data_IF_935700282976
#
_entry.id   IF_935700282976
#
_cell.length_a   1.000
_cell.length_b   1.000
_cell.length_c   1.000
_cell.angle_alpha   90.00
_cell.angle_beta   90.00
_cell.angle_gamma   90.00
#
_symmetry.space_group_name_H-M   'P 1'
#
loop_
_entity.id
_entity.type
_entity.pdbx_description
1 polymer ?
#
# COMPACT_ATOMS: atom_id res chain seq x y z
N UNK A 1 29.52 8.14 -59.23
CA UNK A 1 28.62 8.29 -58.65
C UNK A 1 27.48 6.69 -58.52
N UNK A 2 27.29 5.61 -59.59
CA UNK A 2 26.45 4.55 -59.32
C UNK A 2 27.62 3.48 -58.03
N UNK A 3 28.83 3.72 -57.89
CA UNK A 3 29.02 2.60 -56.62
C UNK A 3 28.51 3.43 -55.00
N UNK A 4 28.26 4.55 -55.11
CA UNK A 4 27.82 5.28 -53.97
C UNK A 4 26.30 4.77 -53.87
N UNK A 5 25.57 5.08 -55.11
CA UNK A 5 23.91 4.86 -54.86
C UNK A 5 23.82 3.30 -54.36
N UNK A 6 24.58 2.19 -54.91
CA UNK A 6 24.76 0.90 -54.62
C UNK A 6 25.33 0.64 -53.32
N UNK A 7 25.82 1.15 -52.58
CA UNK A 7 26.32 1.10 -51.04
C UNK A 7 25.06 1.52 -49.98
N UNK A 8 24.62 2.51 -50.60
CA UNK A 8 23.78 3.32 -49.99
C UNK A 8 22.39 2.52 -49.86
N UNK A 9 22.17 1.99 -51.04
CA UNK A 9 20.94 1.02 -51.05
C UNK A 9 21.20 -0.26 -50.39
N UNK A 10 22.34 -0.77 -49.94
CA UNK A 10 22.66 -2.06 -49.42
C UNK A 10 22.61 -2.05 -47.94
N UNK A 11 22.59 -0.70 -47.07
CA UNK A 11 23.00 -0.47 -45.71
C UNK A 11 22.03 0.14 -45.34
N UNK A 12 20.96 0.50 -45.95
CA UNK A 12 19.53 1.38 -45.63
C UNK A 12 18.88 0.93 -44.42
N UNK A 13 18.46 0.02 -45.14
CA UNK A 13 17.90 -1.28 -44.26
C UNK A 13 18.49 -1.55 -42.82
N UNK A 14 19.57 -1.89 -42.72
CA UNK A 14 21.10 -2.05 -41.42
C UNK A 14 20.05 -0.65 -40.64
N UNK A 15 20.50 0.33 -41.27
CA UNK A 15 20.59 1.77 -40.54
C UNK A 15 19.04 2.09 -39.90
N UNK A 16 18.53 1.44 -40.74
CA UNK A 16 16.67 1.37 -40.33
C UNK A 16 16.37 0.90 -39.21
N UNK A 17 16.90 -0.14 -38.96
CA UNK A 17 16.17 -1.50 -37.83
C UNK A 17 17.82 -0.62 -36.93
N UNK A 18 18.64 -0.65 -37.18
CA UNK A 18 19.78 -0.12 -35.63
C UNK A 18 19.24 1.28 -35.40
N UNK A 19 18.32 1.72 -35.90
CA UNK A 19 17.85 3.10 -35.68
C UNK A 19 16.94 2.89 -34.85
N UNK A 20 15.74 2.32 -35.53
CA UNK A 20 14.88 1.77 -34.90
C UNK A 20 15.28 1.22 -33.53
N UNK A 21 15.80 0.26 -33.45
CA UNK A 21 16.09 -0.62 -31.96
C UNK A 21 16.84 -0.11 -31.15
N UNK A 22 17.35 1.12 -31.31
CA UNK A 22 18.25 2.21 -30.28
C UNK A 22 17.06 3.51 -29.54
N UNK A 23 15.89 3.47 -30.52
CA UNK A 23 14.73 4.62 -30.29
C UNK A 23 13.72 4.22 -29.34
N UNK A 24 13.61 2.21 -29.47
CA UNK A 24 12.87 1.32 -28.86
C UNK A 24 13.35 1.08 -27.24
N UNK A 25 14.85 0.63 -27.56
CA UNK A 25 15.34 0.99 -26.66
C UNK A 25 15.60 2.20 -25.48
N UNK A 26 16.10 2.92 -25.86
CA UNK A 26 15.93 4.42 -25.24
C UNK A 26 14.40 5.08 -25.06
N UNK A 27 13.41 4.38 -25.45
CA UNK A 27 11.82 4.68 -24.81
C UNK A 27 11.23 3.52 -23.83
N UNK A 28 12.03 2.27 -24.07
CA UNK A 28 11.99 1.81 -22.58
C UNK A 28 12.75 1.98 -21.46
N UNK A 29 13.85 2.30 -21.41
CA UNK A 29 14.52 2.86 -20.59
C UNK A 29 14.08 3.84 -19.90
N UNK A 30 13.77 4.81 -20.79
CA UNK A 30 12.71 6.08 -20.29
C UNK A 30 11.66 5.66 -19.19
N UNK A 31 10.69 4.93 -19.87
CA UNK A 31 9.85 4.56 -19.36
C UNK A 31 9.67 3.84 -17.84
N UNK A 32 10.83 2.44 -18.47
CA UNK A 32 11.13 1.70 -16.87
C UNK A 32 11.60 2.63 -15.77
N UNK A 33 12.97 3.93 -15.89
CA UNK A 33 13.08 4.77 -14.99
C UNK A 33 11.49 5.17 -13.92
N UNK A 34 10.64 5.84 -15.04
CA UNK A 34 9.31 6.54 -14.85
C UNK A 34 8.51 5.45 -13.73
N UNK A 35 8.29 4.83 -14.24
CA UNK A 35 7.44 3.35 -13.19
C UNK A 35 8.62 3.28 -12.03
N UNK A 36 9.73 3.47 -12.08
CA UNK A 36 10.82 2.91 -10.67
C UNK A 36 10.54 3.90 -9.92
N UNK A 37 10.71 5.26 -10.28
CA UNK A 37 10.61 6.41 -9.43
C UNK A 37 8.87 6.59 -8.73
N UNK A 38 7.67 6.13 -9.55
CA UNK A 38 6.36 5.77 -9.61
C UNK A 38 6.39 4.72 -8.32
N UNK A 39 6.81 3.93 -8.89
CA UNK A 39 6.75 2.43 -7.55
C UNK A 39 7.16 2.80 -6.54
N UNK A 40 8.48 3.69 -6.39
CA UNK A 40 9.11 4.43 -4.86
C UNK A 40 8.35 5.29 -3.88
N UNK A 41 7.83 6.04 -4.97
CA UNK A 41 6.92 7.08 -4.39
C UNK A 41 5.81 6.20 -3.70
N UNK A 42 5.05 5.31 -4.16
CA UNK A 42 3.91 4.74 -4.06
C UNK A 42 3.96 3.43 -2.98
N UNK A 43 5.26 3.15 -2.56
CA UNK A 43 6.01 2.21 -1.98
C UNK A 43 6.30 2.78 -0.43
N UNK A 44 6.45 4.25 -0.53
CA UNK A 44 7.04 5.33 0.66
C UNK A 44 5.34 5.90 0.83
N UNK A 45 4.08 6.15 0.19
CA UNK A 45 2.95 5.83 0.41
C UNK A 45 2.25 4.99 1.63
N UNK A 46 2.47 3.79 0.88
CA UNK A 46 2.07 2.68 1.54
C UNK A 46 2.62 2.59 2.68
N UNK A 47 3.97 2.68 3.05
CA UNK A 47 4.40 2.42 4.37
C UNK A 47 3.89 3.57 5.22
N UNK A 48 3.81 4.70 4.85
CA UNK A 48 2.82 5.62 5.97
C UNK A 48 1.96 5.77 5.96
N UNK A 49 0.57 5.19 4.87
CA UNK A 49 -0.28 4.72 5.33
C UNK A 49 -0.47 3.84 6.35
N UNK A 50 0.26 2.36 6.27
CA UNK A 50 0.50 1.42 7.35
C UNK A 50 1.16 1.69 8.69
N UNK A 51 1.74 2.79 8.74
CA UNK A 51 2.35 3.44 9.77
C UNK A 51 0.99 4.17 10.52
N UNK A 52 0.40 4.89 10.06
CA UNK A 52 -0.90 5.58 10.38
C UNK A 52 -1.82 4.62 11.03
N UNK A 53 -1.94 3.47 10.51
CA UNK A 53 -3.44 2.71 10.55
C UNK A 53 -3.02 2.33 11.89
N UNK A 54 -1.62 1.54 11.84
CA UNK A 54 -1.30 0.61 13.06
C UNK A 54 -1.24 1.84 14.29
N UNK A 55 -1.13 2.85 14.58
CA UNK A 55 -0.91 3.97 14.80
C UNK A 55 -2.46 4.24 15.68
N UNK A 56 -3.29 4.47 14.83
CA UNK A 56 -5.05 4.62 15.27
C UNK A 56 -5.34 3.10 15.91
N UNK A 57 -5.01 1.92 15.68
CA UNK A 57 -5.53 0.82 16.27
C UNK A 57 -5.29 0.63 17.26
N UNK A 58 -3.89 1.41 17.53
CA UNK A 58 -2.86 1.36 19.11
C UNK A 58 -3.61 2.21 20.01
N UNK A 59 -3.80 3.57 19.51
CA UNK A 59 -4.41 4.68 20.00
C UNK A 59 -6.11 4.35 20.46
N UNK A 60 -6.53 3.54 19.31
CA UNK A 60 -7.77 2.62 19.91
C UNK A 60 -8.22 1.96 21.08
N UNK A 61 -7.01 0.99 20.69
CA UNK A 61 -6.77 0.35 21.62
C UNK A 61 -6.47 0.69 23.03
N UNK A 62 -5.83 1.68 23.58
CA UNK A 62 -5.38 2.64 24.84
C UNK A 62 -6.96 3.27 25.55
N UNK A 63 -7.45 3.75 24.16
CA UNK A 63 -8.65 4.55 24.45
C UNK A 63 -9.93 3.94 24.95
N UNK A 64 -10.25 2.64 24.83
CA UNK A 64 -11.22 1.64 24.90
C UNK A 64 -10.52 0.36 26.35
N UNK A 65 -9.28 0.40 26.61
CA UNK A 65 -8.94 -0.35 27.34
C UNK A 65 -9.01 0.21 28.77
N UNK A 66 -8.93 1.52 28.33
CA UNK A 66 -9.39 2.29 29.74
C UNK A 66 -10.62 2.58 30.53
N UNK A 67 -11.40 2.48 29.18
CA UNK A 67 -12.83 2.13 29.47
C UNK A 67 -13.20 1.04 29.93
N UNK A 68 -12.60 -0.19 29.29
CA UNK A 68 -13.20 -1.90 29.72
C UNK A 68 -14.07 -1.84 29.23
N UNK A 69 -14.67 -1.25 28.00
CA UNK A 69 -15.76 -1.82 27.11
C UNK A 69 -15.18 -1.31 25.59
N UNK A 70 -15.26 -1.96 24.32
CA UNK A 70 -15.43 -1.54 22.89
C UNK A 70 -16.89 -1.51 22.43
N UNK A 71 -17.36 -0.57 22.45
CA UNK A 71 -19.11 -0.38 21.60
C UNK A 71 -18.70 -1.33 20.25
N UNK A 72 -19.96 -1.26 19.91
CA UNK A 72 -20.36 -2.14 18.77
C UNK A 72 -19.44 -1.35 16.65
N UNK A 73 -20.07 0.12 17.03
CA UNK A 73 -19.12 0.57 16.34
C UNK A 73 -17.91 0.56 16.24
N UNK A 74 -16.94 1.10 17.27
CA UNK A 74 -15.93 1.19 17.19
C UNK A 74 -14.85 -0.46 17.16
N UNK A 75 -15.58 -1.05 17.66
CA UNK A 75 -15.13 -2.92 16.84
C UNK A 75 -15.38 -2.77 15.11
N UNK A 76 -15.96 -2.70 14.64
CA UNK A 76 -16.44 -2.05 13.45
C UNK A 76 -15.30 -1.27 12.32
N UNK A 77 -15.35 0.11 13.06
CA UNK A 77 -14.47 1.21 13.06
C UNK A 77 -12.68 0.27 12.58
N UNK A 78 -12.51 -0.40 14.08
CA UNK A 78 -11.34 -1.12 14.10
C UNK A 78 -11.27 -2.16 13.20
N UNK A 79 -11.81 -3.38 12.83
CA UNK A 79 -12.12 -3.81 11.14
C UNK A 79 -11.80 -3.67 9.96
N UNK A 80 -12.39 -1.92 10.10
CA UNK A 80 -12.09 -1.62 8.56
C UNK A 80 -10.89 -0.77 8.53
N UNK A 81 -10.19 -0.28 9.51
CA UNK A 81 -8.81 -0.12 9.87
C UNK A 81 -8.06 -0.95 9.56
N UNK A 82 -8.02 -2.27 9.81
CA UNK A 82 -7.34 -3.58 10.31
C UNK A 82 -7.26 -3.88 8.36
N UNK A 83 -8.22 -3.91 7.87
CA UNK A 83 -8.39 -5.11 6.43
C UNK A 83 -7.27 -3.84 5.35
N UNK A 84 -7.15 -2.75 5.56
CA UNK A 84 -6.00 -1.99 4.38
C UNK A 84 -4.67 -2.06 5.17
N UNK A 85 -4.68 -2.07 6.24
CA UNK A 85 -3.45 -2.35 7.41
C UNK A 85 -2.65 -3.45 6.93
N UNK A 86 -3.82 -4.76 7.18
CA UNK A 86 -3.06 -6.32 6.87
C UNK A 86 -2.30 -5.96 5.14
N UNK A 87 -3.26 -5.46 4.35
CA UNK A 87 -3.42 -5.75 2.95
C UNK A 87 -1.43 -5.05 2.49
N UNK A 88 -1.32 -4.05 3.08
CA UNK A 88 0.02 -3.27 3.18
C UNK A 88 0.91 -4.07 4.12
N UNK A 89 0.92 -5.28 4.23
CA UNK A 89 2.03 -6.44 4.56
C UNK A 89 1.72 -6.05 6.33
N UNK A 90 0.90 -4.96 6.76
CA UNK A 90 0.82 -5.37 8.23
C UNK A 90 0.62 -6.45 9.07
N UNK A 91 1.40 -7.00 9.97
CA UNK A 91 1.18 -8.28 10.93
C UNK A 91 2.01 -7.97 11.96
N UNK A 92 2.20 -6.70 12.30
CA UNK A 92 2.67 -6.69 13.80
C UNK A 92 1.39 -6.79 15.01
N UNK A 93 2.57 -6.07 16.17
CA UNK A 93 1.46 -6.16 17.63
C UNK A 93 -0.02 -5.00 17.12
N UNK A 94 -0.51 -4.33 15.89
CA UNK A 94 -1.79 -3.88 15.64
C UNK A 94 -2.61 -5.14 15.60
N UNK A 95 -2.39 -6.49 15.08
CA UNK A 95 -3.07 -7.53 14.66
C UNK A 95 -3.66 -8.30 15.95
N UNK A 96 -2.80 -8.19 17.24
CA UNK A 96 -2.92 -8.56 18.75
C UNK A 96 -3.96 -7.76 19.39
N UNK A 97 -3.60 -6.21 19.42
CA UNK A 97 -4.36 -5.48 19.70
C UNK A 97 -5.42 -4.91 18.99
N UNK A 98 -6.36 -5.44 17.81
CA UNK A 98 -7.27 -5.51 17.31
C UNK A 98 -8.14 -6.45 17.78
N UNK A 99 -7.69 -8.01 17.90
CA UNK A 99 -8.21 -8.84 18.14
C UNK A 99 -8.42 -8.92 20.00
N UNK A 100 -7.91 -8.34 20.44
CA UNK A 100 -8.17 -8.03 22.13
C UNK A 100 -9.66 -6.75 22.28
N UNK A 101 -9.51 -5.97 21.13
CA UNK A 101 -10.54 -4.94 20.83
C UNK A 101 -11.90 -5.86 21.07
N UNK A 102 -11.88 -6.71 20.10
CA UNK A 102 -13.05 -7.52 19.33
C UNK A 102 -13.72 -8.51 20.40
N UNK A 103 -12.32 -8.61 20.95
CA UNK A 103 -13.04 -9.96 22.24
C UNK A 103 -13.59 -9.28 23.87
N UNK A 104 -13.16 -7.25 23.71
CA UNK A 104 -14.01 -6.92 24.88
C UNK A 104 -16.03 -6.55 24.85
N UNK A 105 -16.20 -6.79 26.11
CA UNK A 105 -17.57 -6.50 26.30
C UNK A 105 -18.04 -5.35 25.22
N UNK A 106 -19.35 -5.50 24.65
CA UNK A 106 -19.93 -4.47 23.67
C UNK A 106 -20.22 -3.38 24.67
N UNK A 107 -20.78 -3.31 25.09
CA UNK A 107 -21.89 -2.74 26.56
C UNK A 107 -20.88 -2.54 27.75
N UNK A 108 -21.12 -1.35 28.48
CA UNK A 108 -20.61 -0.89 29.71
C UNK A 108 -21.51 -1.62 30.86
N UNK A 109 -20.81 -2.78 31.55
CA UNK A 109 -21.47 -3.41 32.90
C UNK A 109 -22.65 -1.94 33.92
N UNK A 110 -23.31 -2.00 33.85
CA UNK A 110 -24.41 -1.18 34.38
C UNK A 110 -24.72 -1.74 35.57
N UNK A 111 -24.27 -1.49 36.82
CA UNK A 111 -23.82 -1.86 38.63
C UNK A 111 -25.50 -2.21 38.57
N UNK A 112 -25.98 -3.42 39.01
CA UNK A 112 -26.83 -4.02 39.26
C UNK A 112 -27.64 -3.34 40.26
N UNK A 113 -28.35 -2.53 39.96
CA UNK A 113 -28.79 -1.81 41.67
C UNK A 113 -29.75 -3.03 42.00
N UNK A 114 -29.61 -3.64 42.90
CA UNK A 114 -30.44 -4.07 43.73
C UNK A 114 -32.06 -3.39 44.16
N UNK A 115 -33.07 -3.74 43.92
CA UNK A 115 -33.92 -3.17 43.64
C UNK A 115 -34.79 -4.24 44.75
N UNK A 116 -33.87 -4.18 46.09
CA UNK A 116 -34.88 -4.04 46.96
C UNK A 116 -35.39 -3.27 47.83
#
# INVERSE_FOLDING_TARGET
>A
MEAIISYLTSHIVEWLFGAAATLALFGYHRISRSIKEQKEKNDAIAEGMQALLRENIIQSYNHYKEKGYCPIYAKESIRRMYQPYHKLDGNDVATKLKDELLAMQTEKEVPSYDTN
#
